data_IF_962445275902
#
_entry.id   IF_962445275902
#
_cell.length_a   1.000
_cell.length_b   1.000
_cell.length_c   1.000
_cell.angle_alpha   90.00
_cell.angle_beta   90.00
_cell.angle_gamma   90.00
#
_symmetry.space_group_name_H-M   'P 1'
#
loop_
_entity.id
_entity.type
_entity.pdbx_description
1 polymer ?
#
# COMPACT_ATOMS: atom_id res chain seq x y z
N UNK A 1 -6.05 10.99 -11.98
CA UNK A 1 -5.07 12.08 -11.68
C UNK A 1 -5.17 11.53 -9.93
N UNK A 2 -3.91 11.42 -9.76
CA UNK A 2 -3.94 11.26 -7.97
C UNK A 2 -3.76 12.42 -7.20
N UNK A 3 -4.73 12.72 -6.23
CA UNK A 3 -4.62 14.23 -5.52
C UNK A 3 -3.69 14.31 -4.31
N UNK A 4 -3.40 15.67 -4.11
CA UNK A 4 -1.99 15.95 -3.52
C UNK A 4 -2.04 15.00 -2.32
N UNK A 5 -2.89 15.25 -1.45
CA UNK A 5 -3.43 14.51 -0.04
C UNK A 5 -3.61 12.52 -0.21
N UNK A 6 -3.94 12.44 -1.69
CA UNK A 6 -3.81 11.05 -1.66
C UNK A 6 -2.39 10.41 -1.67
N UNK A 7 -1.40 11.07 -2.75
CA UNK A 7 -0.26 11.32 -2.90
C UNK A 7 0.84 10.91 -1.30
N UNK A 8 -0.03 12.21 -0.54
CA UNK A 8 1.19 11.89 0.80
C UNK A 8 0.62 10.46 1.65
N UNK A 9 -0.59 10.52 1.62
CA UNK A 9 -1.63 9.34 1.84
C UNK A 9 -0.25 8.16 2.00
N UNK A 10 -0.42 7.68 0.82
CA UNK A 10 -0.08 6.77 0.27
C UNK A 10 1.86 6.63 0.39
N UNK A 11 2.79 7.81 0.65
CA UNK A 11 3.96 7.94 0.83
C UNK A 11 4.02 7.37 2.24
N UNK A 12 3.11 7.49 3.03
CA UNK A 12 2.72 7.51 4.74
C UNK A 12 2.72 5.99 4.62
N UNK A 13 2.01 5.46 3.84
CA UNK A 13 1.41 3.78 3.80
C UNK A 13 3.25 3.24 3.35
N UNK A 14 3.47 3.63 2.40
CA UNK A 14 4.74 3.16 1.97
C UNK A 14 6.03 3.38 2.62
N UNK A 15 6.18 4.35 3.46
CA UNK A 15 7.58 4.67 4.28
C UNK A 15 6.90 3.61 5.45
N UNK A 16 5.93 3.32 6.41
CA UNK A 16 5.66 2.44 6.93
C UNK A 16 5.76 1.10 6.85
N UNK A 17 5.42 1.25 5.89
CA UNK A 17 5.62 -0.86 5.04
C UNK A 17 7.07 -1.02 5.23
N UNK A 18 8.02 -0.45 4.44
CA UNK A 18 9.14 0.40 4.63
C UNK A 18 9.71 -0.38 5.97
N UNK A 19 9.63 0.03 6.93
CA UNK A 19 9.86 0.30 8.22
C UNK A 19 9.80 -1.34 9.29
N UNK A 20 7.74 -1.87 8.60
CA UNK A 20 7.46 -3.23 9.39
C UNK A 20 7.40 -3.94 8.59
N UNK A 21 7.67 -4.17 7.16
CA UNK A 21 7.33 -4.93 6.17
C UNK A 21 8.12 -4.95 4.78
N UNK A 22 9.43 -4.52 5.21
CA UNK A 22 10.52 -4.55 4.29
C UNK A 22 10.23 -5.20 2.76
N UNK A 23 10.59 -6.45 3.18
CA UNK A 23 9.81 -7.42 1.96
C UNK A 23 8.50 -7.30 1.24
N UNK A 24 7.98 -6.82 1.49
CA UNK A 24 6.27 -6.31 0.85
C UNK A 24 6.30 -5.04 0.80
N UNK A 25 7.36 -4.25 0.84
CA UNK A 25 7.53 -2.87 0.58
C UNK A 25 8.48 -3.35 -1.27
N UNK A 26 9.74 -3.73 -0.79
CA UNK A 26 10.74 -4.54 -2.10
C UNK A 26 9.48 -4.84 -3.32
N UNK A 27 8.93 -5.89 -2.72
CA UNK A 27 8.08 -6.60 -3.95
C UNK A 27 7.13 -5.72 -4.88
N UNK A 28 5.96 -4.77 -3.77
CA UNK A 28 5.73 -3.55 -4.51
C UNK A 28 6.77 -2.73 -5.51
N UNK A 29 7.42 -2.17 -4.90
CA UNK A 29 7.90 -1.50 -5.63
C UNK A 29 8.86 -1.71 -7.13
N UNK A 30 9.17 -3.31 -7.33
CA UNK A 30 10.02 -3.97 -8.02
C UNK A 30 8.51 -4.11 -8.88
N UNK A 31 7.66 -5.05 -8.52
CA UNK A 31 6.47 -4.42 -9.44
C UNK A 31 5.82 -3.56 -9.79
N UNK A 32 5.37 -2.55 -9.05
CA UNK A 32 5.01 -1.27 -9.54
C UNK A 32 6.04 0.18 -9.74
N UNK A 33 6.81 -0.13 -9.80
CA UNK A 33 7.72 1.18 -9.89
C UNK A 33 8.56 0.52 -11.39
N UNK A 34 9.24 -0.41 -11.06
CA UNK A 34 10.41 -1.09 -11.57
C UNK A 34 9.63 -1.77 -13.31
N UNK A 35 8.10 -2.31 -12.84
CA UNK A 35 7.52 -2.68 -13.80
C UNK A 35 7.60 -4.22 -13.69
N UNK A 36 8.32 -5.11 -13.38
CA UNK A 36 9.24 -5.90 -12.64
C UNK A 36 7.55 -7.21 -13.26
N UNK A 37 7.67 -7.94 -13.94
CA UNK A 37 6.41 -9.04 -14.08
C UNK A 37 6.56 -10.34 -13.17
N UNK A 38 5.40 -11.01 -13.27
CA UNK A 38 5.89 -12.11 -12.24
C UNK A 38 6.77 -13.34 -12.36
N UNK A 39 7.17 -13.42 -13.66
CA UNK A 39 8.11 -14.29 -13.97
C UNK A 39 9.49 -14.09 -13.60
N UNK A 40 9.44 -12.90 -13.91
CA UNK A 40 11.16 -12.20 -13.41
C UNK A 40 11.25 -12.26 -11.55
N UNK A 41 10.48 -11.79 -11.04
CA UNK A 41 9.89 -11.82 -9.71
C UNK A 41 10.15 -13.33 -9.24
N UNK A 42 9.72 -14.02 -9.75
CA UNK A 42 9.50 -15.85 -9.44
C UNK A 42 10.60 -16.42 -9.81
N UNK A 43 11.96 -16.03 -10.45
CA UNK A 43 12.45 -16.55 -11.38
C UNK A 43 13.91 -15.49 -9.60
N UNK A 44 14.10 -14.51 -9.52
CA UNK A 44 14.64 -13.66 -8.82
C UNK A 44 14.69 -14.20 -7.38
N UNK A 45 13.30 -14.16 -7.01
CA UNK A 45 12.81 -15.34 -5.85
C UNK A 45 13.14 -16.64 -5.38
N UNK A 46 13.68 -17.16 -6.49
CA UNK A 46 13.12 -18.96 -6.68
C UNK A 46 11.80 -19.46 -6.54
N UNK A 47 11.17 -18.94 -6.72
CA UNK A 47 9.71 -19.61 -6.01
C UNK A 47 8.90 -19.85 -7.46
N UNK A 48 7.92 -20.05 -7.94
CA UNK A 48 7.00 -19.77 -8.71
C UNK A 48 6.29 -18.38 -8.93
N UNK A 49 5.23 -18.21 -9.62
CA UNK A 49 5.48 -17.09 -10.32
C UNK A 49 3.54 -16.66 -9.25
N UNK A 50 2.91 -18.04 -8.93
CA UNK A 50 1.57 -17.95 -8.25
C UNK A 50 1.79 -17.68 -7.08
N UNK A 51 3.16 -18.48 -6.48
CA UNK A 51 3.73 -17.91 -5.39
C UNK A 51 3.96 -16.24 -5.11
N UNK A 52 4.55 -15.99 -6.23
CA UNK A 52 4.44 -14.13 -5.87
C UNK A 52 3.55 -13.66 -6.09
N UNK A 53 2.24 -14.15 -6.67
CA UNK A 53 1.12 -13.24 -6.65
C UNK A 53 0.44 -13.31 -5.72
N UNK A 54 0.36 -14.59 -5.13
CA UNK A 54 -0.26 -14.35 -3.34
C UNK A 54 0.55 -13.82 -2.29
N UNK A 55 1.97 -13.57 -2.49
CA UNK A 55 2.60 -12.60 -1.94
C UNK A 55 2.45 -11.13 -1.69
N UNK A 56 2.82 -10.72 -3.67
CA UNK A 56 1.93 -9.09 -3.85
C UNK A 56 0.68 -8.82 -2.97
N UNK A 57 -0.38 -9.77 -3.68
CA UNK A 57 -1.78 -9.53 -2.94
C UNK A 57 -1.58 -9.69 -1.57
N UNK A 58 -1.01 -10.03 -0.65
CA UNK A 58 -1.12 -10.04 0.76
C UNK A 58 -0.15 -8.40 0.60
N UNK A 59 0.82 -8.24 0.21
CA UNK A 59 1.49 -6.83 -0.06
C UNK A 59 0.06 -5.64 -0.10
N UNK A 60 -0.44 -5.71 -1.09
CA UNK A 60 -1.74 -5.09 -1.54
C UNK A 60 -2.64 -4.63 -0.60
N UNK A 61 -3.16 -5.95 -0.05
CA UNK A 61 -4.10 -6.00 0.81
C UNK A 61 -3.74 -5.28 2.48
N UNK A 62 -2.53 -5.17 3.13
CA UNK A 62 -1.88 -4.10 4.07
C UNK A 62 -2.03 -3.21 3.19
N UNK A 63 -1.38 -2.27 2.32
CA UNK A 63 -1.44 -1.02 1.77
C UNK A 63 -3.04 -0.91 1.66
N UNK A 64 -4.02 -1.34 1.18
CA UNK A 64 -5.34 -0.94 0.76
C UNK A 64 -5.78 -1.07 2.65
N UNK A 65 -5.84 -1.67 3.39
CA UNK A 65 -5.90 -1.57 4.98
C UNK A 65 -5.67 -0.41 5.36
N UNK A 66 -4.27 -0.18 5.31
CA UNK A 66 -3.71 1.32 5.53
C UNK A 66 -4.54 2.72 4.93
N UNK A 67 -5.11 2.50 4.19
CA UNK A 67 -5.59 3.46 3.23
C UNK A 67 -7.08 3.57 3.56
N UNK A 68 -7.86 2.40 3.90
CA UNK A 68 -9.34 2.32 4.02
C UNK A 68 -8.97 2.91 6.14
N UNK A 69 -8.51 2.79 6.84
CA UNK A 69 -8.63 3.23 8.09
C UNK A 69 -7.74 4.94 7.91
N UNK A 70 -6.81 5.26 6.83
CA UNK A 70 -6.65 6.52 7.19
C UNK A 70 -7.95 7.45 6.39
N UNK A 71 -8.41 7.20 5.65
CA UNK A 71 -9.96 6.87 4.84
C UNK A 71 -11.11 7.65 6.35
N UNK A 72 -11.05 6.52 7.01
CA UNK A 72 -12.41 6.37 8.20
C UNK A 72 -11.93 7.39 8.98
N UNK A 73 -10.57 7.36 9.49
CA UNK A 73 -10.49 8.46 10.71
C UNK A 73 -10.69 9.96 9.93
N UNK A 74 -10.37 10.31 9.14
CA UNK A 74 -10.51 11.40 8.63
C UNK A 74 -11.99 11.76 8.21
N UNK A 75 -12.88 11.02 8.07
CA UNK A 75 -14.64 10.87 7.89
C UNK A 75 -15.04 11.52 9.32
N UNK A 76 -14.37 10.41 10.42
CA UNK A 76 -14.97 10.59 11.93
C UNK A 76 -14.32 12.33 12.42
N UNK A 77 -13.21 12.48 12.26
CA UNK A 77 -12.32 13.84 12.23
C UNK A 77 -13.39 14.97 11.96
N UNK A 78 -14.07 14.92 10.74
CA UNK A 78 -14.79 15.78 9.57
C UNK A 78 -15.92 16.04 10.65
N UNK A 79 -16.91 14.70 11.00
CA UNK A 79 -17.83 14.60 11.23
C UNK A 79 -17.94 15.17 12.59
N UNK A 80 -17.02 14.88 13.47
CA UNK A 80 -16.63 15.68 15.22
C UNK A 80 -16.97 17.07 14.34
N UNK A 81 -16.29 17.58 14.04
CA UNK A 81 -15.78 19.06 13.59
C UNK A 81 -17.02 20.27 12.65
N UNK A 82 -18.13 19.14 12.25
CA UNK A 82 -19.46 19.16 11.95
C UNK A 82 -20.28 19.94 13.06
N UNK A 83 -20.24 18.78 13.23
CA UNK A 83 -21.09 18.76 14.98
C UNK A 83 -21.11 19.82 16.42
N UNK A 84 -19.42 19.97 16.13
CA UNK A 84 -19.16 21.72 17.45
C UNK A 84 -19.72 22.74 16.16
N UNK A 85 -19.85 22.86 15.02
CA UNK A 85 -20.49 23.98 14.27
C UNK A 85 -21.62 24.20 14.08
N UNK A 86 -22.59 23.24 14.50
CA UNK A 86 -23.85 23.31 14.23
C UNK A 86 -24.56 23.47 15.85
#
# INVERSE_FOLDING_TARGET
ACTDRQGIIVSVCMSKLLKNHKKDYELLVDYYVFGQTFIQLAQAHRCSDTYIGKKLKKAEGIVEGMLIMAELIFIIEKNENSTLRS
#
